data_IF_421104316558
#
_entry.id   IF_421104316558
#
_cell.length_a   1.000
_cell.length_b   1.000
_cell.length_c   1.000
_cell.angle_alpha   90.00
_cell.angle_beta   90.00
_cell.angle_gamma   90.00
#
_symmetry.space_group_name_H-M   'P 1'
#
loop_
_entity.id
_entity.type
_entity.pdbx_description
1 polymer ?
#
# COMPACT_ATOMS: atom_id res chain seq x y z
N UNK A 1 4.90 -31.79 12.20
CA UNK A 1 3.33 -32.65 12.42
C UNK A 1 2.16 -32.47 11.04
N UNK A 2 1.90 -33.43 10.25
CA UNK A 2 1.10 -33.75 9.19
C UNK A 2 -0.01 -33.16 9.17
N UNK A 3 -0.45 -33.40 10.61
CA UNK A 3 -1.45 -33.17 11.45
C UNK A 3 -2.19 -31.42 11.35
N UNK A 4 -0.93 -31.18 11.89
CA UNK A 4 -0.93 -29.27 12.19
C UNK A 4 -0.85 -28.66 10.69
N UNK A 5 0.00 -28.75 9.68
CA UNK A 5 -0.01 -28.42 8.28
C UNK A 5 -1.32 -28.25 7.64
N UNK A 6 -2.00 -29.65 7.62
CA UNK A 6 -3.59 -29.95 7.19
C UNK A 6 -4.26 -29.57 7.80
N UNK A 7 -3.98 -29.35 9.19
CA UNK A 7 -5.24 -27.91 9.79
C UNK A 7 -5.10 -26.79 9.65
N UNK A 8 -3.95 -26.19 9.58
CA UNK A 8 -3.25 -24.84 8.86
C UNK A 8 -4.06 -24.04 7.65
N UNK A 9 -3.75 -25.04 6.74
CA UNK A 9 -3.89 -25.14 5.36
C UNK A 9 -5.34 -25.51 4.76
N UNK A 10 -5.93 -26.63 5.25
CA UNK A 10 -7.40 -26.13 5.03
C UNK A 10 -8.93 -25.45 5.58
N UNK A 11 -8.57 -25.43 7.52
CA UNK A 11 -9.17 -24.68 8.10
C UNK A 11 -8.52 -23.11 8.63
N UNK A 12 -7.59 -22.71 8.71
CA UNK A 12 -6.98 -21.45 9.22
C UNK A 12 -6.01 -20.48 7.77
N UNK A 13 -6.50 -21.17 6.61
CA UNK A 13 -5.75 -20.23 5.42
C UNK A 13 -6.43 -18.91 5.71
N UNK A 14 -6.11 -18.07 5.92
CA UNK A 14 -6.34 -16.48 5.90
C UNK A 14 -5.85 -15.45 4.72
N UNK A 15 -5.79 -16.21 3.88
CA UNK A 15 -5.97 -15.26 2.44
C UNK A 15 -6.18 -13.81 2.92
N UNK A 16 -5.77 -13.31 3.38
CA UNK A 16 -5.94 -11.58 3.55
C UNK A 16 -5.67 -10.76 2.43
N UNK A 17 -5.25 -11.22 1.35
CA UNK A 17 -5.29 -10.53 0.13
C UNK A 17 -6.70 -10.76 -1.12
N UNK A 18 -7.22 -11.77 -1.10
CA UNK A 18 -8.33 -12.06 -1.57
C UNK A 18 -9.51 -11.55 -0.42
N UNK A 19 -9.83 -12.01 0.90
CA UNK A 19 -10.44 -11.04 1.45
C UNK A 19 -10.30 -9.39 1.71
N UNK A 20 -8.93 -8.83 1.34
CA UNK A 20 -9.10 -7.45 1.08
C UNK A 20 -9.89 -7.09 -0.12
N UNK A 21 -9.74 -7.99 -1.09
CA UNK A 21 -10.25 -7.49 -2.52
C UNK A 21 -11.43 -7.23 -2.64
N UNK A 22 -11.97 -8.34 -1.68
CA UNK A 22 -13.89 -8.14 -1.61
C UNK A 22 -14.11 -7.09 -0.70
N UNK A 23 -13.55 -6.24 0.34
CA UNK A 23 -13.57 -5.20 1.36
C UNK A 23 -13.66 -4.01 0.22
N UNK A 24 -14.30 -3.28 0.26
CA UNK A 24 -14.54 -1.84 -0.01
C UNK A 24 -14.55 -0.40 0.58
N UNK A 25 -13.95 -1.30 1.64
CA UNK A 25 -14.04 0.32 2.60
C UNK A 25 -12.10 0.52 2.79
N UNK A 26 -11.98 1.67 2.84
CA UNK A 26 -10.39 1.94 3.37
C UNK A 26 -9.42 1.13 4.40
N UNK A 27 -8.44 0.62 3.75
CA UNK A 27 -7.48 0.42 5.29
C UNK A 27 -6.34 1.10 5.05
N UNK A 28 -5.10 0.71 6.06
CA UNK A 28 -4.12 1.02 6.32
C UNK A 28 -3.18 -0.09 6.70
N UNK A 29 -1.89 0.21 6.54
CA UNK A 29 -0.80 -0.82 7.10
C UNK A 29 0.16 -0.16 7.51
N UNK A 30 0.72 -0.76 9.17
CA UNK A 30 1.28 -0.24 10.25
C UNK A 30 2.45 -1.25 9.72
N UNK A 31 3.84 -1.11 9.08
CA UNK A 31 4.76 -2.25 8.62
C UNK A 31 5.54 -1.77 9.63
N UNK A 32 6.34 -2.90 10.40
CA UNK A 32 7.51 -3.06 11.18
C UNK A 32 8.84 -2.97 10.38
N UNK A 33 9.92 -2.15 10.68
CA UNK A 33 10.72 -2.46 9.38
C UNK A 33 11.53 -3.06 9.61
N UNK A 34 11.86 -3.54 11.02
CA UNK A 34 12.67 -4.80 11.42
C UNK A 34 12.68 -5.45 11.99
N UNK A 35 11.49 -6.09 11.23
CA UNK A 35 10.71 -7.64 12.82
C UNK A 35 10.93 -8.59 11.62
N UNK A 36 11.66 -9.48 12.07
CA UNK A 36 12.52 -11.06 11.61
C UNK A 36 11.22 -11.60 11.12
N UNK A 37 9.58 -11.83 11.98
CA UNK A 37 8.86 -12.77 11.38
C UNK A 37 8.40 -12.48 10.13
N UNK A 38 8.23 -10.95 9.79
CA UNK A 38 7.49 -10.45 9.02
C UNK A 38 8.64 -10.67 7.65
N UNK A 39 10.03 -10.63 7.67
CA UNK A 39 10.94 -10.44 6.69
C UNK A 39 11.48 -11.53 6.84
N UNK A 40 11.48 -11.81 5.02
CA UNK A 40 12.12 -12.99 4.56
C UNK A 40 13.56 -13.37 4.83
N UNK A 41 13.96 -12.11 4.75
CA UNK A 41 16.04 -11.89 5.33
C UNK A 41 16.04 -10.88 6.35
N UNK A 42 16.61 -11.13 7.44
CA UNK A 42 16.59 -10.15 8.46
C UNK A 42 17.30 -8.83 7.87
N UNK A 43 16.89 -7.82 8.28
CA UNK A 43 17.46 -6.45 8.05
C UNK A 43 16.90 -5.89 6.31
N UNK A 44 16.23 -6.53 5.71
CA UNK A 44 15.99 -6.55 4.64
C UNK A 44 14.60 -6.30 4.51
N UNK A 45 14.14 -4.88 4.19
CA UNK A 45 12.77 -4.59 4.34
C UNK A 45 12.36 -4.92 2.80
N UNK A 46 12.66 -5.23 1.47
CA UNK A 46 12.23 -5.65 0.48
C UNK A 46 11.59 -7.27 0.41
N UNK A 47 12.36 -7.72 1.68
CA UNK A 47 11.50 -9.23 2.13
C UNK A 47 10.66 -9.12 2.93
N UNK A 48 9.84 -7.65 3.73
CA UNK A 48 9.00 -7.95 4.05
C UNK A 48 7.59 -8.10 3.42
N UNK A 49 6.93 -9.79 4.45
CA UNK A 49 5.47 -10.11 3.47
C UNK A 49 4.36 -9.06 3.70
N UNK A 50 4.28 -7.85 4.39
CA UNK A 50 3.20 -6.96 3.92
C UNK A 50 3.68 -6.11 2.33
N UNK A 51 4.44 -6.13 2.21
CA UNK A 51 5.07 -5.70 0.44
C UNK A 51 3.94 -6.39 -0.22
N UNK A 52 3.87 -7.26 0.08
CA UNK A 52 3.24 -8.86 -1.27
C UNK A 52 1.50 -7.99 -1.17
N UNK A 53 0.89 -7.25 -0.21
CA UNK A 53 -0.14 -6.69 -0.01
C UNK A 53 -0.39 -5.78 -0.33
N UNK A 54 0.68 -4.79 -0.84
CA UNK A 54 0.74 -3.30 -1.27
C UNK A 54 0.52 -3.61 -3.27
N UNK A 55 1.49 -4.51 -3.34
CA UNK A 55 1.85 -5.40 -4.77
C UNK A 55 0.87 -5.61 -5.47
N UNK A 56 -0.65 -6.46 -4.33
CA UNK A 56 -1.11 -6.79 -4.90
C UNK A 56 -2.59 -6.09 -5.23
N UNK A 57 -2.64 -5.51 -3.70
CA UNK A 57 -4.13 -4.64 -3.66
C UNK A 57 -4.08 -3.30 -4.63
N UNK A 58 -2.68 -2.58 -4.54
CA UNK A 58 -3.14 -1.37 -5.33
C UNK A 58 -3.27 -1.70 -6.64
N UNK A 59 -2.53 -2.14 -7.31
CA UNK A 59 -3.11 -2.34 -8.66
C UNK A 59 -4.42 -3.08 -9.09
N UNK A 60 -4.98 -3.69 -7.77
CA UNK A 60 -5.97 -3.87 -7.74
C UNK A 60 -7.30 -3.16 -7.82
N UNK A 61 -7.11 -2.16 -6.65
CA UNK A 61 -8.01 -0.87 -6.37
C UNK A 61 -7.71 0.15 -7.83
N UNK A 62 -6.65 0.11 -7.72
CA UNK A 62 -6.26 1.51 -8.93
C UNK A 62 -5.46 0.83 -10.38
N UNK A 63 -6.46 0.17 -10.88
CA UNK A 63 -5.92 -0.67 -11.99
C UNK A 63 -4.95 0.48 -13.67
N UNK A 64 -5.73 1.62 -13.42
CA UNK A 64 -5.25 2.62 -14.20
C UNK A 64 -4.19 3.02 -13.67
N UNK A 65 -3.64 3.15 -12.75
CA UNK A 65 -2.69 3.98 -12.34
C UNK A 65 -1.42 2.67 -12.52
N UNK A 66 -1.71 1.29 -11.86
CA UNK A 66 -0.28 0.59 -12.01
C UNK A 66 -0.40 -0.36 -13.15
N UNK A 67 -1.42 -0.33 -14.17
CA UNK A 67 -1.32 -1.26 -15.31
C UNK A 67 0.06 -0.77 -16.17
N UNK A 68 0.69 0.23 -15.96
CA UNK A 68 2.05 -0.05 -16.60
C UNK A 68 3.27 -0.66 -15.90
N UNK A 69 4.74 -1.26 -16.37
CA UNK A 69 5.41 -1.94 -15.58
C UNK A 69 6.44 -0.96 -14.88
N UNK A 70 6.56 0.08 -15.68
CA UNK A 70 7.74 1.30 -14.90
C UNK A 70 7.09 2.18 -13.58
N UNK A 71 5.05 2.16 -13.78
CA UNK A 71 4.44 2.39 -12.53
C UNK A 71 5.10 1.78 -11.32
N UNK A 72 4.74 0.08 -12.07
CA UNK A 72 4.71 -0.76 -10.82
C UNK A 72 5.91 -0.83 -11.02
N UNK A 73 7.18 -0.78 -11.42
CA UNK A 73 8.51 -0.73 -10.57
C UNK A 73 8.92 0.34 -9.83
N UNK A 74 8.66 1.49 -10.34
CA UNK A 74 8.38 2.61 -8.71
C UNK A 74 7.74 2.21 -7.14
N UNK A 75 6.98 1.26 -7.79
CA UNK A 75 5.87 0.94 -6.28
C UNK A 75 6.96 0.19 -5.50
N UNK A 76 7.18 -0.49 -6.37
CA UNK A 76 8.38 -1.68 -5.41
C UNK A 76 9.16 -0.87 -4.88
N UNK A 77 10.19 -0.33 -5.82
CA UNK A 77 11.16 0.54 -5.45
C UNK A 77 10.73 1.57 -4.21
N UNK A 78 9.62 2.35 -4.24
CA UNK A 78 9.10 3.17 -3.14
C UNK A 78 8.97 2.64 -1.48
N UNK A 79 8.22 1.28 -1.93
CA UNK A 79 7.69 0.02 -0.67
C UNK A 79 8.47 -0.27 0.06
N UNK A 80 10.05 -0.78 -0.99
CA UNK A 80 10.96 -1.42 -0.57
C UNK A 80 12.01 -0.69 0.34
N UNK A 81 12.57 0.86 -0.29
CA UNK A 81 13.07 1.81 0.28
C UNK A 81 12.94 2.31 1.89
N UNK A 82 14.13 2.57 2.19
CA UNK A 82 14.47 3.32 3.65
C UNK A 82 13.72 4.56 3.77
N UNK A 83 13.94 4.94 4.78
CA UNK A 83 12.96 5.93 5.00
C UNK A 83 13.29 7.40 4.33
N UNK A 84 14.91 7.84 4.29
CA UNK A 84 15.75 8.94 3.68
C UNK A 84 15.46 8.49 1.89
N UNK A 85 15.56 7.38 1.42
CA UNK A 85 14.95 7.36 0.31
C UNK A 85 13.39 7.87 -0.54
N UNK A 86 12.89 7.22 0.32
CA UNK A 86 11.10 7.32 0.64
C UNK A 86 10.93 8.79 0.26
N UNK A 87 11.79 9.75 1.20
CA UNK A 87 11.01 10.75 1.73
C UNK A 87 11.93 11.65 0.36
N UNK A 88 12.77 11.30 -0.38
CA UNK A 88 13.65 11.36 -1.41
C UNK A 88 12.80 11.46 -2.82
N UNK A 89 12.01 10.44 -2.97
CA UNK A 89 11.09 9.84 -4.24
C UNK A 89 9.69 10.75 -3.54
N UNK A 90 9.36 10.77 -2.36
CA UNK A 90 8.27 11.00 -2.03
C UNK A 90 8.19 12.81 -2.37
N UNK A 91 8.74 13.84 -1.98
CA UNK A 91 9.64 14.88 -2.29
C UNK A 91 9.77 15.16 -3.93
N UNK A 92 10.30 14.46 -5.06
CA UNK A 92 10.51 14.50 -5.78
C UNK A 92 9.10 13.99 -6.72
N UNK A 93 7.67 13.38 -6.64
CA UNK A 93 6.96 12.98 -7.50
C UNK A 93 5.94 13.47 -6.85
N UNK A 94 5.69 14.00 -5.48
CA UNK A 94 4.07 14.97 -4.47
C UNK A 94 4.96 15.89 -3.90
N UNK A 95 5.65 16.82 -4.33
CA UNK A 95 5.80 18.25 -4.16
C UNK A 95 4.94 19.09 -4.09
N UNK A 96 3.76 19.16 -4.73
CA UNK A 96 2.18 19.76 -4.43
C UNK A 96 1.39 19.19 -4.54
N UNK A 97 1.24 18.33 -2.88
CA UNK A 97 0.38 17.76 -2.37
C UNK A 97 -0.80 18.18 -2.31
N UNK A 98 -1.36 19.58 -2.47
CA UNK A 98 -2.56 20.20 -2.44
C UNK A 98 -3.15 20.10 -4.17
N UNK A 99 -2.68 20.05 -4.99
CA UNK A 99 -3.15 20.04 -6.19
C UNK A 99 -3.05 17.88 -6.74
N UNK A 100 -2.61 17.30 -6.02
CA UNK A 100 -2.71 15.60 -5.33
C UNK A 100 -4.22 15.37 -5.12
N UNK A 101 -4.57 16.53 -4.19
CA UNK A 101 -5.93 16.34 -2.99
C UNK A 101 -6.94 16.84 -4.19
N UNK A 102 -6.71 17.88 -4.41
CA UNK A 102 -7.96 18.22 -5.07
C UNK A 102 -8.26 17.79 -5.79
N UNK A 103 -7.61 16.86 -7.32
CA UNK A 103 -7.66 15.60 -8.41
C UNK A 103 -8.41 15.09 -7.79
N UNK A 104 -8.43 14.49 -6.41
CA UNK A 104 -8.84 13.44 -6.26
C UNK A 104 -10.13 13.42 -5.27
N UNK A 105 -10.45 14.84 -4.54
CA UNK A 105 -11.60 15.44 -3.96
C UNK A 105 -12.88 15.37 -5.56
N UNK A 106 -12.05 15.91 -6.16
CA UNK A 106 -12.87 16.21 -7.88
C UNK A 106 -13.22 14.93 -8.81
N UNK A 107 -12.54 13.99 -7.94
CA UNK A 107 -12.95 12.42 -8.62
C UNK A 107 -13.81 12.17 -7.49
N UNK A 108 -13.65 11.91 -6.65
CA UNK A 108 -14.67 11.96 -5.57
C UNK A 108 -16.19 12.48 -5.88
N UNK A 109 -16.20 13.37 -5.86
CA UNK A 109 -17.32 14.22 -6.35
C UNK A 109 -18.49 14.12 -7.17
N UNK A 110 -17.05 13.51 -8.51
CA UNK A 110 -18.01 12.99 -9.63
C UNK A 110 -18.45 11.54 -9.64
N UNK A 111 -17.59 10.69 -8.32
CA UNK A 111 -18.05 9.29 -8.21
C UNK A 111 -17.88 8.86 -7.00
N UNK A 112 -19.33 9.54 -6.23
CA UNK A 112 -19.56 9.60 -4.72
C UNK A 112 -20.07 7.87 -4.26
N UNK A 113 -20.55 6.99 -5.03
CA UNK A 113 -20.33 5.27 -4.72
C UNK A 113 -19.32 5.17 -5.23
N UNK A 114 -18.12 5.32 -4.08
CA UNK A 114 -16.70 4.72 -4.54
C UNK A 114 -16.91 3.54 -4.26
N UNK A 115 -16.20 2.52 -5.60
CA UNK A 115 -15.88 0.82 -5.07
C UNK A 115 -14.55 0.69 -5.94
N UNK A 116 -14.20 -0.57 -5.51
CA UNK A 116 -12.77 -1.00 -5.83
C UNK A 116 -12.92 -2.64 -6.97
N UNK A 117 -12.62 -2.66 -7.97
CA UNK A 117 -11.25 -1.40 -8.79
C UNK A 117 -12.15 -0.77 -9.27
N UNK A 118 -11.55 1.15 -9.34
CA UNK A 118 -12.02 2.54 -9.49
C UNK A 118 -11.21 2.87 -11.37
N UNK A 119 -11.74 3.96 -11.38
CA UNK A 119 -11.46 4.44 -12.64
C UNK A 119 -10.70 5.44 -12.68
N UNK A 120 -10.43 5.93 -11.89
CA UNK A 120 -8.96 7.27 -11.07
C UNK A 120 -7.73 6.46 -12.08
N UNK A 121 -7.47 7.77 -12.69
CA UNK A 121 -6.09 7.35 -13.35
C UNK A 121 -6.34 6.93 -15.04
N UNK A 122 -8.03 6.45 -15.22
CA UNK A 122 -7.66 6.77 -16.84
C UNK A 122 -7.41 7.33 -17.77
N UNK A 123 -7.67 8.93 -17.59
CA UNK A 123 -6.70 9.82 -18.01
C UNK A 123 -5.72 10.51 -17.95
N UNK A 124 -5.04 10.14 -17.30
CA UNK A 124 -3.78 10.74 -16.30
C UNK A 124 -2.33 10.34 -17.34
N UNK A 125 -1.30 11.35 -17.58
CA UNK A 125 -0.63 11.49 -18.05
C UNK A 125 0.35 10.35 -17.68
N UNK A 126 1.56 9.62 -17.56
CA UNK A 126 2.98 8.64 -17.37
C UNK A 126 3.17 9.26 -16.10
N UNK A 127 3.78 10.72 -16.06
CA UNK A 127 4.23 11.19 -15.03
C UNK A 127 3.30 11.27 -14.04
N UNK A 128 1.91 11.98 -14.23
CA UNK A 128 0.95 11.45 -13.36
C UNK A 128 0.46 10.40 -12.38
N UNK A 129 0.18 9.66 -13.32
CA UNK A 129 0.27 7.84 -12.36
C UNK A 129 1.24 7.78 -11.52
N UNK A 130 2.84 7.99 -12.09
CA UNK A 130 3.69 8.20 -10.79
C UNK A 130 3.29 8.68 -10.20
N UNK A 131 3.09 9.67 -9.89
CA UNK A 131 3.11 11.17 -8.82
C UNK A 131 1.71 10.35 -7.71
N UNK A 132 0.62 10.09 -8.43
CA UNK A 132 -0.45 9.20 -7.59
C UNK A 132 0.23 8.08 -7.36
N UNK A 133 0.93 6.65 -7.89
CA UNK A 133 1.36 5.92 -7.67
C UNK A 133 2.14 5.51 -6.18
N UNK A 134 3.19 6.68 -5.95
CA UNK A 134 3.56 7.32 -4.95
C UNK A 134 2.85 7.77 -3.73
N UNK A 135 1.66 8.78 -3.92
CA UNK A 135 0.95 8.97 -2.91
C UNK A 135 0.04 8.31 -2.36
N UNK A 136 -0.34 7.48 -3.68
CA UNK A 136 -1.24 6.42 -2.53
C UNK A 136 -0.82 5.74 -1.78
N UNK A 137 0.71 5.00 -1.70
CA UNK A 137 1.00 4.11 -0.68
C UNK A 137 1.26 4.68 -0.10
N UNK A 138 1.56 6.19 0.35
CA UNK A 138 1.75 6.91 1.75
C UNK A 138 0.61 6.65 2.38
N UNK A 139 -0.62 6.92 1.82
CA UNK A 139 -1.85 7.03 1.99
C UNK A 139 -2.30 5.39 2.56
N UNK A 140 -1.71 4.22 2.95
CA UNK A 140 -1.57 2.67 2.20
C UNK A 140 -0.74 2.35 3.55
N UNK A 141 0.22 2.76 3.37
CA UNK A 141 1.52 2.41 4.74
C UNK A 141 2.04 3.45 5.25
N UNK A 142 2.16 3.00 6.99
CA UNK A 142 3.20 3.63 7.61
C UNK A 142 4.56 2.60 7.70
N UNK A 143 5.45 2.93 7.87
CA UNK A 143 6.92 2.22 8.78
C UNK A 143 6.69 2.38 10.09
N UNK A 144 7.08 1.58 10.56
CA UNK A 144 7.28 1.55 12.43
C UNK A 144 8.38 1.01 12.97
N UNK A 145 10.08 2.34 12.79
CA UNK A 145 11.19 1.53 12.78
C UNK A 145 11.05 0.85 14.09
N UNK A 146 10.85 -0.47 14.44
CA UNK A 146 10.63 -1.37 15.75
C UNK A 146 10.99 -2.68 15.13
N UNK A 147 11.08 -3.87 15.66
CA UNK A 147 11.21 -5.10 15.85
C UNK A 147 9.88 -5.98 16.39
N UNK A 148 9.29 -7.20 16.42
CA UNK A 148 8.36 -7.36 16.62
C UNK A 148 7.71 -7.25 18.03
N UNK A 149 8.83 -6.92 19.06
CA UNK A 149 8.56 -7.31 20.65
C UNK A 149 8.21 -5.82 21.07
N UNK A 150 8.51 -5.17 19.99
CA UNK A 150 8.06 -3.20 20.16
C UNK A 150 6.88 -3.08 20.69
N UNK A 151 6.21 -2.50 21.91
CA UNK A 151 4.69 -1.93 21.36
C UNK A 151 4.52 -0.57 20.65
N UNK A 152 3.36 -1.08 19.82
CA UNK A 152 2.91 -0.01 18.83
C UNK A 152 2.65 1.02 19.56
N UNK A 153 2.73 2.39 19.15
CA UNK A 153 2.37 3.66 19.86
C UNK A 153 0.69 3.35 19.44
N UNK A 154 -0.01 4.19 19.97
CA UNK A 154 -1.91 4.77 20.37
C UNK A 154 -1.64 5.39 18.73
N UNK A 155 -0.53 6.36 18.40
CA UNK A 155 -0.08 7.52 18.00
C UNK A 155 -0.39 6.84 16.00
N UNK A 156 -0.04 5.52 16.31
CA UNK A 156 -0.16 5.23 15.06
C UNK A 156 -1.56 4.70 14.16
N UNK A 157 -2.45 4.50 15.10
CA UNK A 157 -3.91 4.08 15.44
C UNK A 157 -4.54 5.38 14.81
N UNK A 158 -5.08 5.29 13.35
CA UNK A 158 -5.69 6.32 12.68
C UNK A 158 -7.19 5.97 12.02
N UNK A 159 -8.21 6.39 11.56
CA UNK A 159 -9.02 6.16 10.83
C UNK A 159 -8.50 6.26 9.30
N UNK A 160 -8.33 5.27 8.50
CA UNK A 160 -8.04 5.22 6.99
C UNK A 160 -9.01 6.16 6.39
N UNK A 161 -8.77 7.02 5.62
CA UNK A 161 -9.67 7.39 4.47
C UNK A 161 -9.67 6.62 3.11
N UNK A 162 -10.61 7.13 2.57
CA UNK A 162 -10.81 6.80 1.08
C UNK A 162 -10.11 7.25 0.59
N UNK A 163 -9.43 6.94 -0.33
CA UNK A 163 -8.02 7.61 -1.18
C UNK A 163 -8.92 8.53 -2.34
N UNK A 164 -9.34 7.58 -3.08
CA UNK A 164 -10.29 8.16 -4.04
C UNK A 164 -11.06 7.24 -4.19
#
# INVERSE_FOLDING_TARGET
SKFVEKAIRYYLDLNNIQLLKLYNGPFYLIRRTYDEIMNFIPGKLATNRANEILFSILPYRYPFIYHNDETFTLLKQYVCSKKVHKQRLFHKYCSDIDDIQIQIERYQLENPIGSYPCKFGKNLSFNERQRFAIYLVDQYLIDFDSQHCTSLPQSYFYLPNRCV
#
